data_IF_505364975690
#
_entry.id   IF_505364975690
#
_cell.length_a   1.000
_cell.length_b   1.000
_cell.length_c   1.000
_cell.angle_alpha   90.00
_cell.angle_beta   90.00
_cell.angle_gamma   90.00
#
_symmetry.space_group_name_H-M   'P 1'
#
loop_
_entity.id
_entity.type
_entity.pdbx_description
1 polymer ?
#
# COMPACT_ATOMS: atom_id res chain seq x y z
N UNK A 1 -19.55 28.33 11.78
CA UNK A 1 -19.01 28.93 10.66
C UNK A 1 -17.43 29.40 11.60
N UNK A 2 -16.70 28.77 12.14
CA UNK A 2 -15.58 29.27 12.73
C UNK A 2 -14.56 30.41 12.52
N UNK A 3 -14.42 31.53 11.09
CA UNK A 3 -13.78 32.15 10.55
C UNK A 3 -13.81 33.11 10.17
N UNK A 4 -15.41 33.32 9.67
CA UNK A 4 -15.61 34.89 9.19
C UNK A 4 -15.63 34.87 7.89
N UNK A 5 -14.93 33.79 7.08
CA UNK A 5 -14.71 33.68 5.56
C UNK A 5 -15.71 33.65 4.39
N UNK A 6 -16.75 33.15 4.94
CA UNK A 6 -18.04 33.34 4.52
C UNK A 6 -18.98 33.75 4.78
N UNK A 7 -19.64 34.68 4.42
CA UNK A 7 -20.83 35.53 4.73
C UNK A 7 -22.43 34.66 4.70
N UNK A 8 -23.23 34.46 5.60
CA UNK A 8 -24.49 34.13 5.50
C UNK A 8 -25.28 33.99 4.37
N UNK A 9 -25.50 35.36 4.27
CA UNK A 9 -26.05 35.39 2.89
C UNK A 9 -25.73 34.70 1.56
N UNK A 10 -24.76 34.33 1.44
CA UNK A 10 -24.20 33.64 0.39
C UNK A 10 -24.52 32.18 0.86
N UNK A 11 -24.18 31.69 1.63
CA UNK A 11 -24.51 30.46 2.21
C UNK A 11 -25.75 29.99 1.96
N UNK A 12 -26.98 30.98 2.55
CA UNK A 12 -28.11 30.72 2.13
C UNK A 12 -28.87 31.13 0.45
N UNK A 13 -27.76 31.85 -0.08
CA UNK A 13 -28.14 31.76 -1.41
C UNK A 13 -27.92 30.16 -1.95
N UNK A 14 -26.67 29.88 -1.66
CA UNK A 14 -26.36 28.39 -2.07
C UNK A 14 -26.83 27.45 -2.34
N UNK A 15 -27.63 27.56 -0.63
CA UNK A 15 -28.42 26.33 -0.24
C UNK A 15 -29.49 26.08 -0.60
N UNK A 16 -30.10 27.36 -1.57
CA UNK A 16 -31.77 27.68 -2.31
C UNK A 16 -31.49 27.35 -3.81
N UNK A 17 -30.09 26.89 -3.82
CA UNK A 17 -29.95 26.64 -5.32
C UNK A 17 -30.52 25.86 -6.20
N UNK A 18 -30.65 25.48 -7.27
CA UNK A 18 -31.67 23.85 -7.90
C UNK A 18 -30.55 23.12 -8.32
N UNK A 19 -29.17 23.46 -7.96
CA UNK A 19 -28.02 22.76 -8.02
C UNK A 19 -26.74 22.90 -6.76
N UNK A 20 -27.96 22.85 -5.97
CA UNK A 20 -27.01 22.37 -4.18
C UNK A 20 -27.05 21.32 -3.61
N UNK A 21 -25.80 20.61 -3.83
CA UNK A 21 -25.87 19.38 -2.95
C UNK A 21 -24.66 19.82 -1.72
N UNK A 22 -25.45 18.66 -0.49
CA UNK A 22 -24.67 19.30 1.02
C UNK A 22 -23.86 19.00 1.07
N UNK A 23 -23.26 17.70 -0.26
CA UNK A 23 -21.99 16.89 0.00
C UNK A 23 -20.77 18.03 -0.76
N UNK A 24 -21.03 18.74 -2.20
CA UNK A 24 -20.49 19.36 -3.07
C UNK A 24 -20.49 20.61 -2.03
N UNK A 25 -21.49 20.92 -1.07
CA UNK A 25 -21.26 22.09 -0.35
C UNK A 25 -20.39 21.64 1.05
N UNK A 26 -19.85 20.78 1.54
CA UNK A 26 -19.44 20.25 2.95
C UNK A 26 -17.66 19.89 2.30
N UNK A 27 -17.73 19.66 0.98
CA UNK A 27 -16.53 19.69 0.42
C UNK A 27 -16.02 20.41 0.30
N UNK A 28 -16.53 21.69 -0.61
CA UNK A 28 -16.04 22.79 -1.10
C UNK A 28 -15.72 23.98 -0.36
N UNK A 29 -16.57 23.79 1.00
CA UNK A 29 -17.00 25.22 1.77
C UNK A 29 -16.74 25.02 2.98
N UNK A 30 -17.14 24.05 3.71
CA UNK A 30 -16.32 22.59 4.83
C UNK A 30 -15.25 22.30 4.61
N UNK A 31 -14.71 21.89 3.86
CA UNK A 31 -13.47 20.99 3.62
C UNK A 31 -13.51 19.49 4.45
N UNK A 32 -14.55 19.31 4.61
CA UNK A 32 -15.10 18.48 4.68
C UNK A 32 -15.28 16.54 4.12
N UNK A 33 -14.30 16.69 3.72
CA UNK A 33 -14.35 15.18 2.58
C UNK A 33 -15.98 14.15 3.31
N UNK A 34 -16.84 14.17 2.25
CA UNK A 34 -17.28 12.96 2.25
C UNK A 34 -17.35 12.35 1.60
N UNK A 35 -16.99 10.89 1.92
CA UNK A 35 -16.32 9.65 1.75
C UNK A 35 -16.45 9.08 0.27
N UNK A 36 -17.15 9.88 -0.21
CA UNK A 36 -17.07 9.02 -1.83
C UNK A 36 -18.06 9.61 -2.83
N UNK A 37 -17.57 10.21 -3.99
CA UNK A 37 -18.08 10.12 -5.05
C UNK A 37 -19.40 9.16 -5.29
N UNK A 38 -20.50 9.15 -5.85
CA UNK A 38 -21.24 7.69 -6.13
C UNK A 38 -20.58 6.87 -7.26
N UNK A 39 -19.49 7.85 -7.80
CA UNK A 39 -18.89 7.11 -8.78
C UNK A 39 -17.72 6.55 -8.13
N UNK A 40 -17.14 6.74 -7.31
CA UNK A 40 -16.18 6.04 -6.39
C UNK A 40 -16.04 4.47 -6.57
N UNK A 41 -15.20 3.95 -7.76
CA UNK A 41 -14.77 2.30 -7.44
C UNK A 41 -14.93 1.74 -6.47
N UNK A 42 -14.10 2.66 -4.98
CA UNK A 42 -13.95 2.11 -3.15
C UNK A 42 -15.02 2.62 -2.80
N UNK A 43 -15.96 1.68 -1.85
CA UNK A 43 -16.87 2.43 -0.59
C UNK A 43 -16.15 3.11 0.13
N UNK A 44 -15.84 4.05 0.46
CA UNK A 44 -15.13 4.72 1.75
C UNK A 44 -14.97 4.26 2.92
N UNK A 45 -17.10 4.46 3.41
CA UNK A 45 -17.55 4.36 4.72
C UNK A 45 -17.32 3.15 5.06
N UNK A 46 -17.83 1.95 4.00
CA UNK A 46 -17.49 0.56 4.17
C UNK A 46 -16.21 0.38 4.51
N UNK A 47 -14.95 1.03 4.07
CA UNK A 47 -13.82 0.33 4.22
C UNK A 47 -13.42 1.10 5.63
N UNK A 48 -13.69 2.04 6.11
CA UNK A 48 -13.54 2.49 7.62
C UNK A 48 -13.34 1.59 8.79
N UNK A 49 -14.30 0.83 8.54
CA UNK A 49 -14.65 -0.61 9.38
C UNK A 49 -13.08 -1.38 9.92
N UNK A 50 -12.51 -1.10 8.95
CA UNK A 50 -11.09 -2.04 8.84
C UNK A 50 -9.88 -1.13 9.32
N UNK A 51 -10.24 -0.06 9.48
CA UNK A 51 -8.47 0.75 10.34
C UNK A 51 -9.25 0.62 11.96
N UNK A 52 -8.53 -0.49 11.99
CA UNK A 52 -8.56 -1.30 13.26
C UNK A 52 -7.09 -1.05 14.23
N UNK A 53 -5.89 -0.82 13.32
CA UNK A 53 -4.53 -0.79 13.84
C UNK A 53 -4.37 0.67 14.91
N UNK A 54 -4.07 0.59 15.70
CA UNK A 54 -3.52 1.93 16.84
C UNK A 54 -2.25 2.21 16.71
N UNK A 55 -1.41 1.10 16.43
CA UNK A 55 0.15 1.85 16.61
C UNK A 55 0.88 1.64 14.82
N UNK A 56 1.27 2.22 14.39
CA UNK A 56 2.65 2.24 13.22
C UNK A 56 3.32 0.74 13.89
N UNK A 57 4.03 0.29 12.74
CA UNK A 57 5.21 -0.65 12.85
C UNK A 57 6.54 0.01 11.98
N UNK A 58 7.64 0.47 12.73
CA UNK A 58 8.84 1.03 11.88
C UNK A 58 9.62 0.14 11.79
N UNK A 59 9.90 -1.08 12.49
CA UNK A 59 10.78 -2.23 12.33
C UNK A 59 10.41 -3.65 12.29
N UNK A 60 10.73 -4.94 11.95
CA UNK A 60 10.04 -6.34 12.21
C UNK A 60 9.81 -6.27 14.02
N UNK A 61 8.72 -6.89 14.62
CA UNK A 61 8.15 -7.07 15.78
C UNK A 61 8.77 -9.04 15.90
N UNK A 62 8.97 -9.39 14.41
CA UNK A 62 9.09 -11.04 14.74
C UNK A 62 10.03 -11.42 13.52
N UNK A 63 10.61 -12.52 13.28
CA UNK A 63 11.58 -13.06 12.56
C UNK A 63 10.54 -13.59 11.34
N UNK A 64 11.02 -13.22 9.91
CA UNK A 64 9.94 -14.21 9.14
C UNK A 64 9.77 -15.66 9.02
N UNK A 65 8.59 -16.26 8.92
CA UNK A 65 8.47 -17.76 9.56
C UNK A 65 7.33 -18.16 8.52
N UNK A 66 6.63 -19.42 8.02
CA UNK A 66 5.62 -19.49 7.02
C UNK A 66 4.32 -19.21 7.45
N UNK A 67 3.83 -19.03 8.66
CA UNK A 67 2.79 -18.53 9.16
C UNK A 67 2.89 -16.89 9.19
N UNK A 68 4.29 -15.94 9.19
CA UNK A 68 4.01 -14.61 9.58
C UNK A 68 5.17 -14.31 8.83
N UNK A 69 5.09 -12.92 7.75
CA UNK A 69 6.21 -12.33 7.57
C UNK A 69 6.08 -10.80 7.03
N UNK A 70 6.84 -10.03 6.88
CA UNK A 70 6.42 -8.65 5.79
C UNK A 70 6.38 -8.82 4.79
N UNK A 71 6.11 -8.10 3.78
CA UNK A 71 6.07 -7.84 2.34
C UNK A 71 6.46 -6.28 1.95
N UNK A 72 7.07 -5.72 1.15
CA UNK A 72 7.45 -4.86 1.00
C UNK A 72 7.19 -4.42 -0.84
N UNK A 73 5.77 -3.12 -0.53
CA UNK A 73 5.62 -2.90 -2.39
C UNK A 73 5.46 -1.88 -2.68
N UNK A 74 6.40 -1.40 -3.58
CA UNK A 74 7.06 -0.15 -3.97
C UNK A 74 6.72 0.22 -5.46
N UNK A 75 5.96 1.07 -5.71
CA UNK A 75 5.38 2.17 -6.70
C UNK A 75 6.20 3.15 -6.92
N UNK A 76 6.85 3.48 -8.50
CA UNK A 76 8.26 4.04 -8.56
C UNK A 76 8.01 5.29 -9.30
N UNK A 77 8.10 6.39 -8.81
CA UNK A 77 8.07 7.88 -9.09
C UNK A 77 9.53 8.93 -9.08
N UNK A 78 9.10 9.59 -10.37
CA UNK A 78 10.33 10.83 -10.63
C UNK A 78 9.84 11.80 -10.93
N UNK A 79 10.09 12.78 -10.21
CA UNK A 79 10.27 14.32 -10.84
C UNK A 79 8.71 14.51 -10.19
N UNK A 80 7.56 14.34 -10.77
CA UNK A 80 6.10 14.69 -10.58
C UNK A 80 5.49 13.64 -9.76
N UNK A 81 5.89 12.70 -9.88
CA UNK A 81 5.36 11.49 -8.96
C UNK A 81 6.29 10.89 -7.89
N UNK A 82 5.17 10.31 -6.97
CA UNK A 82 5.91 9.94 -5.56
C UNK A 82 6.04 8.32 -5.56
N UNK A 83 7.97 8.14 -5.05
CA UNK A 83 8.21 7.25 -4.86
C UNK A 83 7.28 6.79 -3.22
N UNK A 84 6.67 5.51 -3.49
CA UNK A 84 5.93 5.55 -2.34
C UNK A 84 6.33 3.82 -2.31
N UNK A 85 6.64 3.26 -0.79
CA UNK A 85 6.53 1.88 -0.37
C UNK A 85 5.47 1.81 0.35
N UNK A 86 4.73 0.42 0.55
CA UNK A 86 3.95 -0.24 1.27
C UNK A 86 4.02 -1.10 2.05
N UNK A 87 4.46 -0.99 3.47
CA UNK A 87 4.64 -1.99 4.57
C UNK A 87 3.86 -3.08 4.77
N UNK A 88 3.52 -4.48 4.03
CA UNK A 88 2.19 -5.02 5.16
C UNK A 88 3.05 -6.23 5.82
N UNK A 89 2.42 -6.56 7.06
CA UNK A 89 2.10 -7.79 7.98
C UNK A 89 1.59 -8.57 7.45
N UNK A 90 1.77 -9.61 7.03
CA UNK A 90 0.83 -10.42 6.71
C UNK A 90 1.30 -11.97 7.43
N UNK A 91 -0.25 -12.27 8.09
CA UNK A 91 -0.71 -13.63 9.17
C UNK A 91 -1.39 -14.66 7.84
N UNK A 92 -0.69 -15.91 8.04
CA UNK A 92 -0.87 -16.67 7.32
C UNK A 92 -2.29 -17.88 8.56
N UNK A 93 -3.08 -17.66 8.45
CA UNK A 93 -4.29 -18.64 8.93
C UNK A 93 -4.54 -19.88 8.61
N UNK A 94 -4.76 -21.21 10.12
CA UNK A 94 -5.02 -22.32 9.55
C UNK A 94 -5.57 -22.57 8.43
N UNK A 95 -6.73 -21.63 7.56
CA UNK A 95 -6.90 -22.50 6.51
C UNK A 95 -5.98 -22.07 4.87
N UNK A 96 -4.47 -21.40 5.61
CA UNK A 96 -3.74 -21.28 4.67
C UNK A 96 -4.39 -19.74 3.95
N UNK A 97 -5.00 -19.46 4.16
CA UNK A 97 -5.70 -17.96 3.71
C UNK A 97 -4.46 -16.85 4.47
N UNK A 98 -4.05 -15.79 3.24
CA UNK A 98 -2.99 -14.65 4.36
C UNK A 98 -3.86 -13.44 3.97
N UNK A 99 -4.02 -12.76 5.20
CA UNK A 99 -4.66 -11.84 5.98
C UNK A 99 -3.03 -10.39 6.05
N UNK A 100 -4.12 -9.57 5.11
CA UNK A 100 -2.75 -8.57 5.29
C UNK A 100 -2.94 -7.34 6.24
N UNK A 101 -2.00 -7.29 6.77
CA UNK A 101 -2.47 -5.45 7.76
C UNK A 101 -1.31 -4.47 7.21
N UNK A 102 -1.59 -3.52 6.51
CA UNK A 102 -1.23 -2.28 6.11
C UNK A 102 -0.56 -1.36 7.14
N UNK A 103 0.68 -1.43 7.70
CA UNK A 103 1.27 -1.35 8.67
C UNK A 103 2.16 -0.04 8.71
N UNK A 104 2.50 0.05 7.71
CA UNK A 104 3.26 1.61 7.25
C UNK A 104 3.25 1.99 6.07
N UNK A 105 3.45 2.96 5.67
CA UNK A 105 3.41 3.56 4.26
C UNK A 105 4.36 4.62 4.23
N UNK A 106 5.39 4.70 3.40
CA UNK A 106 6.58 5.67 3.37
C UNK A 106 6.53 6.33 1.77
N UNK A 107 6.78 7.70 1.91
CA UNK A 107 7.10 8.66 0.58
C UNK A 107 8.20 8.39 0.70
N UNK A 108 8.99 8.17 0.11
CA UNK A 108 10.69 7.87 -0.30
C UNK A 108 11.13 9.06 -0.75
N UNK A 109 12.59 9.62 -0.70
CA UNK A 109 12.95 10.95 -1.86
C UNK A 109 12.23 11.91 -1.94
N UNK A 110 11.85 12.52 -0.63
CA UNK A 110 10.72 13.21 -0.81
C UNK A 110 11.38 15.03 -1.73
N UNK A 111 12.96 15.33 -1.31
CA UNK A 111 13.03 16.39 -2.19
C UNK A 111 13.66 16.50 -3.57
N UNK A 112 13.33 17.23 -4.03
CA UNK A 112 13.89 17.08 -5.75
C UNK A 112 15.86 16.80 -5.83
N UNK A 113 16.27 17.27 -4.51
CA UNK A 113 17.87 16.64 -4.83
C UNK A 113 17.86 15.15 -4.36
N UNK A 114 16.91 14.88 -3.74
CA UNK A 114 17.16 13.27 -3.09
C UNK A 114 15.78 12.20 -4.24
N UNK A 115 15.45 12.69 -5.18
CA UNK A 115 14.45 11.88 -6.18
C UNK A 115 15.86 11.52 -6.85
N UNK A 116 17.05 10.64 -6.94
CA UNK A 116 17.95 9.83 -7.49
C UNK A 116 17.33 8.58 -7.17
N UNK A 117 17.48 7.64 -8.30
CA UNK A 117 17.34 6.02 -8.23
C UNK A 117 18.29 5.71 -7.15
N UNK A 118 19.83 5.63 -6.96
CA UNK A 118 20.36 5.42 -5.64
C UNK A 118 19.79 6.22 -4.90
N UNK A 119 19.30 7.22 -4.09
CA UNK A 119 19.04 7.37 -2.81
C UNK A 119 17.55 6.38 -2.19
N UNK A 120 17.07 6.31 -3.41
CA UNK A 120 15.61 6.01 -3.08
C UNK A 120 15.71 4.11 -3.27
N UNK A 121 16.49 3.61 -3.49
CA UNK A 121 17.10 2.19 -3.35
C UNK A 121 17.40 1.96 -2.15
N UNK A 122 18.48 3.14 -1.73
CA UNK A 122 19.24 3.30 -0.06
C UNK A 122 17.90 3.05 0.73
N UNK A 123 16.74 4.02 0.45
CA UNK A 123 15.53 4.27 1.34
C UNK A 123 14.82 2.75 1.51
N UNK A 124 14.82 2.47 0.26
CA UNK A 124 14.50 0.44 0.18
C UNK A 124 15.09 0.02 1.14
N UNK A 125 16.60 -0.24 1.14
CA UNK A 125 17.40 -1.13 1.57
C UNK A 125 17.21 -0.77 2.65
N UNK A 126 17.20 0.81 3.70
CA UNK A 126 16.70 1.20 4.90
C UNK A 126 15.36 0.09 5.73
N UNK A 127 13.94 0.07 4.61
CA UNK A 127 12.91 -0.87 5.05
C UNK A 127 13.37 -2.03 5.26
N UNK A 128 14.13 -2.80 3.78
CA UNK A 128 14.91 -4.19 3.73
C UNK A 128 15.58 -4.50 5.29
N UNK A 129 16.47 -3.42 5.59
CA UNK A 129 17.23 -3.95 6.77
C UNK A 129 16.28 -3.69 8.26
N UNK A 130 14.76 -2.61 8.34
CA UNK A 130 14.19 -2.40 9.24
C UNK A 130 13.29 -3.61 9.99
N UNK A 131 12.57 -4.12 8.63
CA UNK A 131 11.62 -4.90 8.43
C UNK A 131 11.74 -6.38 7.93
N UNK A 132 12.95 -7.08 7.42
CA UNK A 132 13.39 -8.00 7.26
C UNK A 132 12.61 -9.04 6.30
N UNK A 133 12.16 -8.11 5.17
CA UNK A 133 10.79 -8.66 4.64
C UNK A 133 11.00 -9.88 3.86
N UNK A 134 10.06 -10.78 3.62
CA UNK A 134 10.10 -11.85 2.73
C UNK A 134 10.67 -11.72 1.31
N UNK A 135 9.77 -10.26 1.01
CA UNK A 135 9.90 -10.25 -0.47
C UNK A 135 9.68 -8.44 -0.71
N UNK A 136 9.97 -8.29 -1.60
CA UNK A 136 9.97 -6.43 -1.96
C UNK A 136 9.66 -6.32 -3.06
N UNK A 137 8.31 -6.10 -3.72
CA UNK A 137 8.16 -6.00 -4.96
C UNK A 137 8.24 -4.51 -5.63
N UNK A 138 8.33 -4.46 -6.47
CA UNK A 138 8.82 -3.43 -7.30
C UNK A 138 8.20 -3.34 -8.92
N UNK A 139 7.33 -2.66 -9.31
CA UNK A 139 6.81 -2.43 -10.31
C UNK A 139 8.57 -1.56 -11.15
N UNK A 140 8.72 -2.50 -12.08
CA UNK A 140 9.91 -2.94 -13.54
C UNK A 140 9.24 -2.12 -14.86
N UNK A 141 7.99 -1.75 -14.18
CA UNK A 141 7.48 -0.99 -15.47
C UNK A 141 8.45 0.59 -15.83
N UNK A 142 8.89 1.16 -16.88
CA UNK A 142 9.11 2.59 -17.33
C UNK A 142 10.45 2.95 -16.47
N UNK A 143 10.02 3.52 -15.29
CA UNK A 143 10.90 4.43 -14.34
C UNK A 143 11.48 3.38 -13.48
N UNK A 144 10.47 2.10 -13.23
CA UNK A 144 10.77 1.32 -11.90
C UNK A 144 12.52 0.67 -12.44
N UNK A 145 12.63 0.28 -13.77
CA UNK A 145 13.90 -0.30 -14.11
C UNK A 145 15.06 0.74 -13.26
N UNK A 146 14.86 1.92 -13.65
CA UNK A 146 16.14 2.79 -13.10
C UNK A 146 16.38 2.55 -11.33
N UNK A 147 15.13 2.34 -10.23
CA UNK A 147 15.43 1.74 -8.87
C UNK A 147 16.03 0.27 -8.56
N UNK A 148 15.31 -0.16 -9.53
CA UNK A 148 15.57 -2.17 -9.84
C UNK A 148 17.35 -1.96 -10.16
N UNK A 149 18.21 -1.29 -10.90
CA UNK A 149 19.27 -1.25 -11.44
C UNK A 149 19.87 -0.76 -10.61
N UNK A 150 19.43 0.43 -9.62
CA UNK A 150 20.28 0.57 -7.88
C UNK A 150 20.06 -0.64 -7.33
N UNK A 151 19.13 -1.27 -6.78
CA UNK A 151 19.00 -2.12 -5.90
C UNK A 151 19.62 -3.49 -6.12
N UNK A 152 20.46 -4.09 -7.43
CA UNK A 152 20.87 -5.01 -7.20
C UNK A 152 22.61 -4.42 -7.49
N UNK A 153 23.36 -3.05 -6.52
CA UNK A 153 24.18 -2.69 -6.94
C UNK A 153 24.08 -3.09 -4.96
N UNK A 154 25.56 -2.92 -4.56
CA UNK A 154 26.04 -2.20 -3.39
C UNK A 154 25.95 -0.70 -3.09
N UNK A 155 25.80 -0.15 -2.23
CA UNK A 155 25.75 1.65 -2.25
C UNK A 155 26.53 1.78 -0.38
N UNK A 156 26.43 3.01 -0.25
CA UNK A 156 26.82 3.62 1.21
C UNK A 156 25.94 5.19 0.94
N UNK A 157 25.27 5.25 1.97
CA UNK A 157 24.68 6.45 2.14
C UNK A 157 25.80 7.45 2.90
N UNK A 158 25.37 8.73 2.96
CA UNK A 158 25.98 10.05 3.38
C UNK A 158 27.08 9.93 4.61
N UNK A 159 26.37 8.89 5.24
CA UNK A 159 27.18 8.19 6.70
C UNK A 159 27.64 7.57 6.21
N UNK A 160 28.28 7.02 5.06
CA UNK A 160 29.14 5.41 4.69
C UNK A 160 28.26 4.77 5.43
N UNK A 161 27.23 4.54 5.88
CA UNK A 161 26.67 3.16 5.90
C UNK A 161 26.50 2.02 4.84
N UNK A 162 27.06 1.25 4.68
CA UNK A 162 27.03 0.15 3.67
C UNK A 162 25.92 -0.60 3.48
N UNK A 163 25.09 -0.51 2.46
CA UNK A 163 23.71 -1.27 1.84
C UNK A 163 23.92 -2.40 0.76
N UNK A 164 23.71 -3.14 1.42
CA UNK A 164 24.08 -5.20 -0.04
C UNK A 164 23.08 -4.80 -0.89
N UNK A 165 23.75 -5.49 -1.90
CA UNK A 165 23.20 -5.57 -3.45
C UNK A 165 21.55 -6.86 -3.26
N UNK A 166 20.52 -6.43 -3.66
CA UNK A 166 19.66 -7.50 -3.86
C UNK A 166 19.35 -8.31 -4.83
N UNK A 167 18.71 -9.36 -5.13
CA UNK A 167 18.46 -10.08 -6.72
C UNK A 167 17.24 -10.32 -6.67
N UNK A 168 16.67 -10.24 -7.93
CA UNK A 168 15.48 -10.71 -8.29
C UNK A 168 15.00 -12.42 -8.42
N UNK A 169 13.87 -12.82 -8.06
CA UNK A 169 13.50 -13.64 -7.95
C UNK A 169 12.87 -14.05 -8.67
N UNK A 170 12.63 -13.30 -9.84
CA UNK A 170 11.62 -14.07 -11.18
C UNK A 170 11.66 -13.23 -12.19
N UNK A 171 12.69 -12.20 -12.11
CA UNK A 171 13.17 -11.38 -13.66
C UNK A 171 14.47 -11.65 -14.20
N UNK A 172 13.68 -12.71 -15.32
CA UNK A 172 15.14 -13.25 -16.37
C UNK A 172 16.56 -12.45 -16.49
N UNK A 173 16.00 -11.16 -16.94
CA UNK A 173 16.65 -9.97 -17.37
C UNK A 173 17.57 -9.50 -16.32
N UNK A 174 17.32 -9.87 -14.71
CA UNK A 174 18.68 -9.45 -14.28
C UNK A 174 19.45 -10.36 -13.86
N UNK A 175 19.09 -12.06 -14.23
CA UNK A 175 20.07 -13.34 -14.06
C UNK A 175 21.56 -13.00 -14.35
N UNK A 176 21.57 -12.53 -15.58
CA UNK A 176 23.09 -12.24 -15.85
C UNK A 176 23.86 -11.23 -15.20
N UNK A 177 23.36 -10.01 -14.63
CA UNK A 177 23.81 -8.94 -14.30
C UNK A 177 23.71 -8.86 -12.64
N UNK A 178 23.14 -9.40 -11.91
CA UNK A 178 22.54 -9.19 -10.62
C UNK A 178 23.58 -10.47 -10.11
N UNK A 179 24.32 -9.66 -8.55
CA UNK A 179 25.23 -10.68 -8.24
C UNK A 179 24.55 -11.96 -7.79
N UNK A 180 25.43 -12.93 -7.91
CA UNK A 180 24.79 -14.31 -7.55
C UNK A 180 24.36 -15.00 -6.27
N UNK A 181 25.42 -14.17 -4.74
CA UNK A 181 25.41 -14.26 -3.59
C UNK A 181 24.39 -13.63 -2.82
N UNK A 182 23.79 -12.47 -3.59
CA UNK A 182 22.72 -11.81 -3.20
C UNK A 182 21.67 -11.98 -2.61
N UNK A 183 20.67 -11.77 -2.04
CA UNK A 183 20.14 -12.60 -1.59
C UNK A 183 18.76 -12.29 -2.46
N UNK A 184 17.87 -13.16 -2.87
CA UNK A 184 16.99 -13.17 -4.20
C UNK A 184 15.44 -12.83 -3.01
N UNK A 185 15.14 -11.59 -2.95
CA UNK A 185 14.27 -10.91 -2.18
C UNK A 185 13.52 -9.78 -2.71
N UNK A 186 13.92 -9.77 -4.27
CA UNK A 186 13.54 -8.43 -5.23
C UNK A 186 12.20 -9.17 -6.22
N UNK A 187 11.22 -8.98 -6.19
CA UNK A 187 10.00 -9.49 -6.93
C UNK A 187 9.62 -8.70 -8.28
N UNK A 188 10.22 -8.32 -9.22
CA UNK A 188 9.86 -7.05 -10.45
C UNK A 188 8.59 -7.88 -11.06
N UNK A 189 7.76 -6.57 -11.00
CA UNK A 189 6.09 -6.71 -11.26
C UNK A 189 6.65 -5.87 -12.71
N UNK A 190 5.83 -6.55 -13.78
CA UNK A 190 5.87 -5.78 -15.12
C UNK A 190 4.05 -5.97 -15.48
N UNK A 191 3.46 -5.09 -15.01
CA UNK A 191 1.97 -4.76 -14.81
C UNK A 191 1.79 -4.53 -16.20
N UNK A 192 1.02 -4.87 -17.14
CA UNK A 192 0.48 -5.12 -17.70
C UNK A 192 -1.12 -4.43 -17.95
N UNK A 193 -2.12 -4.02 -18.99
CA UNK A 193 -3.12 -3.37 -18.80
C UNK A 193 -3.95 -5.33 -18.45
N UNK A 194 -3.97 -6.22 -18.89
CA UNK A 194 -4.48 -7.15 -18.69
C UNK A 194 -4.19 -7.80 -16.98
N UNK A 195 -3.36 -7.52 -16.72
CA UNK A 195 -2.90 -7.93 -15.39
C UNK A 195 -3.36 -6.74 -14.14
N UNK A 196 -3.38 -5.29 -15.00
CA UNK A 196 -3.90 -4.58 -13.87
C UNK A 196 -5.00 -4.69 -13.36
N UNK A 197 -6.13 -4.58 -14.47
CA UNK A 197 -7.11 -5.22 -14.06
C UNK A 197 -7.11 -6.43 -13.20
N UNK A 198 -6.71 -7.60 -12.88
CA UNK A 198 -6.40 -8.66 -11.89
C UNK A 198 -6.06 -7.95 -10.74
N UNK A 199 -5.03 -6.96 -10.85
CA UNK A 199 -4.58 -6.42 -9.68
C UNK A 199 -5.78 -5.46 -9.47
N UNK A 200 -6.32 -4.93 -9.94
CA UNK A 200 -7.66 -4.20 -9.41
C UNK A 200 -8.42 -4.34 -8.56
N UNK A 201 -9.29 -6.05 -9.18
CA UNK A 201 -10.12 -6.77 -9.38
C UNK A 201 -9.53 -7.37 -7.89
N UNK A 202 -8.41 -7.96 -7.48
CA UNK A 202 -7.50 -8.76 -6.73
C UNK A 202 -8.12 -7.29 -5.44
N UNK A 203 -7.29 -6.51 -5.19
CA UNK A 203 -7.74 -5.12 -4.32
C UNK A 203 -8.89 -5.09 -4.13
N UNK A 204 -9.98 -5.14 -5.02
CA UNK A 204 -11.20 -4.72 -4.45
C UNK A 204 -11.70 -6.26 -3.63
N UNK A 205 -11.72 -7.23 -4.10
CA UNK A 205 -12.17 -8.34 -3.66
C UNK A 205 -11.66 -8.32 -2.27
N UNK A 206 -10.08 -8.40 -1.61
CA UNK A 206 -9.69 -8.49 -0.46
C UNK A 206 -10.09 -7.59 0.48
N UNK A 207 -10.39 -5.95 0.11
CA UNK A 207 -10.84 -5.21 0.71
C UNK A 207 -12.18 -5.29 1.30
N UNK A 208 -13.21 -5.44 0.15
CA UNK A 208 -14.46 -5.61 0.93
C UNK A 208 -14.71 -7.04 1.40
N UNK A 209 -14.06 -8.61 1.44
CA UNK A 209 -14.11 -9.55 2.35
C UNK A 209 -13.49 -8.77 3.61
N UNK A 210 -13.19 -7.85 3.54
CA UNK A 210 -12.11 -7.60 5.12
C UNK A 210 -10.58 -8.41 5.39
N UNK A 211 -10.02 -8.88 4.02
CA UNK A 211 -9.10 -9.66 4.49
C UNK A 211 -7.74 -8.72 4.92
N UNK A 212 -8.04 -7.55 4.54
CA UNK A 212 -6.90 -5.99 5.04
C UNK A 212 -7.14 -5.20 5.89
N UNK A 213 -6.23 -4.73 6.78
CA UNK A 213 -6.18 -4.08 7.86
C UNK A 213 -5.65 -3.07 8.34
N UNK A 214 -6.20 -1.70 8.40
CA UNK A 214 -5.40 -0.42 8.20
C UNK A 214 -4.97 0.47 9.50
N UNK A 215 -4.35 1.41 10.05
CA UNK A 215 -4.08 1.99 11.07
C UNK A 215 -5.64 2.70 11.32
N UNK A 216 -5.70 3.42 12.78
CA UNK A 216 -6.91 4.28 12.90
C UNK A 216 -6.54 5.38 11.92
N UNK A 217 -7.52 6.70 12.46
CA UNK A 217 -7.21 7.67 11.86
C UNK A 217 -6.68 8.82 12.37
N UNK A 218 -5.96 9.47 11.41
CA UNK A 218 -5.01 10.24 12.07
C UNK A 218 -5.08 10.96 13.22
N UNK A 219 -6.67 11.40 13.54
CA UNK A 219 -7.06 12.57 14.93
C UNK A 219 -6.99 11.28 15.89
N UNK A 220 -7.70 10.10 15.56
CA UNK A 220 -8.17 9.13 16.69
C UNK A 220 -6.58 9.01 17.19
N UNK A 221 -5.52 8.69 16.41
CA UNK A 221 -4.04 8.27 16.91
C UNK A 221 -3.40 9.46 17.45
N UNK A 222 -4.05 10.65 16.91
CA UNK A 222 -3.12 12.15 17.45
C UNK A 222 -4.18 11.74 19.24
N UNK A 223 -5.49 11.33 18.95
CA UNK A 223 -5.86 11.88 20.40
C UNK A 223 -5.94 10.98 21.44
N UNK A 224 -5.18 9.51 21.33
CA UNK A 224 -4.73 8.10 21.91
C UNK A 224 -3.46 8.75 22.46
N UNK A 225 -2.33 9.54 21.32
CA UNK A 225 -1.08 9.75 21.96
C UNK A 225 -1.27 10.78 23.04
N UNK A 226 -1.85 11.90 22.98
CA UNK A 226 -1.75 12.77 23.50
C UNK A 226 -2.57 12.80 24.95
N UNK A 227 -3.62 11.42 24.98
CA UNK A 227 -3.84 11.42 26.10
C UNK A 227 -2.86 10.52 27.36
N UNK A 228 -1.60 10.13 27.02
CA UNK A 228 -0.64 9.84 27.46
C UNK A 228 0.18 10.32 28.02
N UNK A 229 0.71 10.26 29.20
CA UNK A 229 2.00 11.19 29.49
C UNK A 229 3.30 10.83 28.37
N UNK A 230 3.51 9.97 28.24
CA UNK A 230 4.96 9.92 27.04
C UNK A 230 4.94 10.84 26.25
N UNK A 231 3.57 10.60 25.28
CA UNK A 231 3.13 11.60 24.07
C UNK A 231 2.53 12.66 24.96
N UNK A 232 2.39 13.37 25.43
CA UNK A 232 2.61 14.82 26.04
C UNK A 232 4.14 14.87 25.95
N UNK A 233 5.04 14.59 26.64
CA UNK A 233 6.35 15.02 26.77
C UNK A 233 7.29 14.57 25.51
N UNK A 234 6.67 14.01 24.21
CA UNK A 234 7.51 13.57 23.18
C UNK A 234 7.52 15.11 22.30
N UNK A 235 8.74 15.06 21.49
CA UNK A 235 9.18 16.29 20.94
C UNK A 235 8.42 16.27 19.81
N UNK A 236 7.77 17.64 19.48
CA UNK A 236 6.85 17.53 18.11
C UNK A 236 7.15 16.88 16.89
N UNK A 237 8.85 16.47 16.40
CA UNK A 237 9.01 15.73 15.90
C UNK A 237 8.83 14.65 15.78
N UNK A 238 9.01 13.66 16.71
CA UNK A 238 8.75 12.36 17.09
C UNK A 238 6.98 11.79 17.24
N UNK A 239 6.62 13.17 17.59
CA UNK A 239 4.78 13.07 17.51
C UNK A 239 4.72 13.03 16.25
N UNK A 240 5.39 13.88 14.97
CA UNK A 240 5.05 13.48 13.49
C UNK A 240 5.56 12.13 12.82
N UNK A 241 6.92 12.23 13.06
CA UNK A 241 6.79 10.65 12.32
C UNK A 241 6.56 9.35 12.94
N UNK A 242 5.76 9.51 14.39
CA UNK A 242 5.09 8.85 14.80
C UNK A 242 3.30 8.63 14.12
N UNK A 243 3.16 9.62 13.69
CA UNK A 243 1.41 10.16 13.70
C UNK A 243 1.64 10.20 12.08
N UNK A 244 2.67 10.05 11.22
CA UNK A 244 2.72 9.90 9.84
C UNK A 244 2.43 8.70 9.04
N UNK A 245 2.44 7.74 9.43
CA UNK A 245 1.98 6.38 8.92
C UNK A 245 0.29 6.74 8.99
N UNK A 246 -0.17 6.93 9.89
CA UNK A 246 -1.76 7.20 9.81
C UNK A 246 -2.37 8.37 9.03
N UNK A 247 -1.50 9.19 8.71
CA UNK A 247 -1.80 10.35 7.91
C UNK A 247 -1.47 9.74 6.42
N UNK A 248 -0.38 9.17 6.30
CA UNK A 248 -0.30 8.05 4.57
C UNK A 248 -1.41 6.96 4.32
N UNK A 249 -1.72 6.72 5.70
CA UNK A 249 -3.08 5.38 5.43
C UNK A 249 -4.30 6.29 4.81
N UNK A 250 -4.71 7.44 5.58
CA UNK A 250 -5.56 8.70 5.71
C UNK A 250 -5.86 8.76 4.23
N UNK A 251 -4.36 9.43 3.78
CA UNK A 251 -4.10 10.15 1.97
C UNK A 251 -4.25 8.56 1.04
N UNK A 252 -4.19 7.61 1.32
CA UNK A 252 -3.82 6.37 1.12
C UNK A 252 -5.81 6.11 0.33
N UNK A 253 -6.71 6.16 1.19
CA UNK A 253 -8.10 6.07 1.46
C UNK A 253 -8.85 7.34 0.32
N UNK A 254 -8.01 8.21 0.58
CA UNK A 254 -8.67 9.16 -0.42
C UNK A 254 -8.10 9.20 -1.85
N UNK A 255 -6.76 8.88 -1.84
CA UNK A 255 -6.42 8.37 -3.11
C UNK A 255 -8.01 7.04 -3.63
N UNK A 256 -8.15 6.14 -3.07
CA UNK A 256 -8.98 4.86 -3.56
C UNK A 256 -10.59 5.81 -3.53
N UNK A 257 -11.03 6.54 -2.84
CA UNK A 257 -12.10 7.83 -2.91
C UNK A 257 -12.26 8.52 -4.41
N UNK A 258 -11.18 8.48 -4.75
CA UNK A 258 -10.39 9.16 -5.88
C UNK A 258 -10.74 8.28 -7.20
N UNK A 259 -10.63 7.29 -7.14
CA UNK A 259 -10.97 6.58 -8.26
C UNK A 259 -12.26 5.88 -9.23
N UNK A 260 -12.57 5.74 -10.02
CA UNK A 260 -13.54 5.48 -10.65
C UNK A 260 -13.14 3.95 -11.57
N UNK A 261 -14.33 3.68 -12.44
CA UNK A 261 -14.19 2.30 -13.21
C UNK A 261 -14.27 3.31 -14.40
N UNK A 262 -13.42 3.39 -15.20
CA UNK A 262 -13.64 3.76 -16.59
C UNK A 262 -13.88 2.63 -17.30
N UNK A 263 -15.35 3.48 -18.37
CA UNK A 263 -16.01 2.29 -19.38
C UNK A 263 -15.28 2.43 -20.39
N UNK A 264 -14.83 1.63 -20.63
CA UNK A 264 -14.08 1.29 -22.06
C UNK A 264 -14.73 -0.26 -22.82
N UNK A 265 -15.74 0.68 -23.94
CA UNK A 265 -16.24 -0.54 -24.82
C UNK A 265 -16.95 -1.82 -24.07
N UNK A 266 -16.78 -2.49 -25.07
CA UNK A 266 -17.03 -3.35 -24.56
C UNK A 266 -15.92 -4.64 -24.01
N UNK A 267 -14.86 -4.00 -23.21
CA UNK A 267 -14.37 -4.84 -22.45
C UNK A 267 -14.54 -4.98 -21.46
N UNK A 268 -14.46 -6.38 -20.42
CA UNK A 268 -14.76 -6.81 -19.33
C UNK A 268 -13.31 -6.38 -18.41
N UNK A 269 -12.39 -5.62 -18.92
CA UNK A 269 -11.45 -5.27 -18.03
C UNK A 269 -11.58 -4.23 -17.19
N UNK A 270 -10.75 -4.57 -15.77
CA UNK A 270 -10.83 -3.26 -14.97
C UNK A 270 -9.98 -2.52 -14.76
N UNK A 271 -10.21 -1.08 -15.54
CA UNK A 271 -9.24 0.05 -15.86
C UNK A 271 -10.35 0.99 -14.88
N UNK A 272 -9.31 1.74 -13.94
CA UNK A 272 -9.30 2.47 -13.42
C UNK A 272 -8.90 4.17 -13.49
N UNK A 273 -10.04 4.66 -13.66
CA UNK A 273 -9.08 6.45 -14.06
C UNK A 273 -9.25 7.08 -12.25
N UNK A 274 -8.77 8.49 -12.30
CA UNK A 274 -8.84 9.42 -11.38
C UNK A 274 -10.09 10.39 -11.66
N UNK A 275 -10.79 10.13 -10.89
CA UNK A 275 -11.91 11.32 -11.02
C UNK A 275 -11.46 12.93 -11.17
N UNK A 276 -10.69 12.93 -10.15
CA UNK A 276 -9.77 14.14 -10.04
C UNK A 276 -8.48 13.93 -10.58
N UNK A 277 -7.69 14.31 -11.88
CA UNK A 277 -6.73 14.19 -12.12
C UNK A 277 -4.93 14.68 -11.55
N UNK A 278 -5.49 15.98 -10.47
CA UNK A 278 -4.76 16.53 -9.72
C UNK A 278 -3.98 15.91 -8.53
N UNK A 279 -5.18 14.53 -8.12
CA UNK A 279 -4.61 13.24 -6.87
C UNK A 279 -3.49 12.79 -7.55
N UNK A 280 -2.91 12.23 -6.84
CA UNK A 280 -2.28 11.26 -6.95
C UNK A 280 -2.40 9.85 -6.61
N UNK A 281 -1.97 8.88 -7.15
CA UNK A 281 -2.62 7.38 -7.04
C UNK A 281 -1.34 6.50 -6.51
N UNK A 282 -0.49 7.20 -6.25
CA UNK A 282 1.02 5.78 -6.03
C UNK A 282 0.99 5.59 -5.01
N UNK A 283 0.02 5.30 -3.83
CA UNK A 283 -0.06 4.99 -2.63
C UNK A 283 -0.86 4.00 -3.21
N UNK A 284 -2.22 4.12 -3.53
CA UNK A 284 -2.60 2.98 -4.45
C UNK A 284 -2.27 1.95 -4.97
N UNK A 285 -1.57 2.05 -6.20
CA UNK A 285 -0.54 1.70 -7.12
C UNK A 285 0.45 0.90 -6.14
N UNK A 286 1.53 1.53 -5.29
CA UNK A 286 2.02 0.72 -4.41
C UNK A 286 1.14 -0.35 -3.49
N UNK A 287 0.12 -0.26 -3.15
CA UNK A 287 -0.75 -0.73 -1.91
C UNK A 287 -1.27 -1.94 -3.17
N UNK A 288 -1.85 -2.04 -4.27
CA UNK A 288 -2.38 -2.52 -4.87
C UNK A 288 -1.73 -4.29 -5.37
N UNK A 289 -0.38 -3.17 -5.41
CA UNK A 289 0.77 -4.58 -6.20
C UNK A 289 0.97 -5.34 -4.92
N UNK A 290 1.39 -4.67 -3.72
CA UNK A 290 1.65 -5.58 -2.59
C UNK A 290 0.27 -6.80 -2.28
N UNK A 291 -0.77 -6.19 -2.78
CA UNK A 291 -1.89 -7.23 -2.45
C UNK A 291 -2.23 -8.44 -3.76
N UNK A 292 -1.74 -7.79 -4.45
CA UNK A 292 -1.24 -8.69 -5.85
C UNK A 292 -0.33 -9.90 -5.17
N UNK A 293 0.69 -9.75 -4.94
CA UNK A 293 1.97 -10.89 -4.48
C UNK A 293 1.15 -11.42 -3.36
N UNK A 294 0.46 -10.47 -2.42
CA UNK A 294 0.26 -11.62 -1.35
C UNK A 294 -0.82 -12.60 -1.68
N UNK A 295 -1.43 -12.32 -2.71
CA UNK A 295 -2.16 -13.05 -3.43
C UNK A 295 -1.50 -14.37 -4.23
N UNK A 296 -0.61 -14.50 -5.06
CA UNK A 296 -0.13 -14.81 -5.44
C UNK A 296 0.96 -16.02 -4.86
N UNK A 297 1.59 -15.53 -3.63
CA UNK A 297 2.15 -16.01 -2.99
C UNK A 297 1.30 -17.41 -1.69
N UNK A 298 0.08 -17.05 -1.92
CA UNK A 298 -1.12 -17.82 -0.93
C UNK A 298 -1.39 -18.76 -2.32
N UNK A 299 -1.41 -18.48 -3.30
CA UNK A 299 -1.94 -19.45 -4.20
C UNK A 299 -0.57 -20.13 -4.55
N UNK A 300 0.74 -19.76 -4.40
CA UNK A 300 1.94 -21.01 -4.60
C UNK A 300 2.33 -21.79 -3.35
N UNK A 301 1.56 -21.27 -2.17
CA UNK A 301 1.19 -21.82 -0.88
C UNK A 301 0.29 -23.07 -1.06
N UNK A 302 -0.98 -22.91 -1.42
CA UNK A 302 -1.84 -23.80 -1.38
C UNK A 302 -1.66 -24.91 -2.41
N UNK A 303 -0.74 -24.62 -3.33
CA UNK A 303 -0.33 -25.57 -4.81
C UNK A 303 0.31 -26.68 -4.17
N UNK A 304 1.43 -25.83 -3.20
CA UNK A 304 2.65 -26.79 -2.48
C UNK A 304 1.93 -27.60 -1.47
N UNK A 305 0.71 -26.71 -0.79
CA UNK A 305 0.04 -27.67 -0.16
C UNK A 305 -0.58 -28.92 -0.91
N UNK A 306 -0.97 -29.12 -1.94
CA UNK A 306 -2.12 -29.33 -2.53
C UNK A 306 -0.84 -30.97 -2.82
N UNK A 307 0.61 -30.75 -3.28
CA UNK A 307 1.76 -31.51 -3.84
C UNK A 307 1.79 -32.65 -2.63
N UNK A 308 1.79 -32.09 -2.02
CA UNK A 308 2.68 -32.57 -0.16
C UNK A 308 1.51 -33.60 0.14
N UNK A 309 0.38 -33.72 -0.06
CA UNK A 309 -0.85 -34.18 0.57
C UNK A 309 -1.73 -34.99 -0.60
N UNK A 310 -1.64 -34.66 -2.02
CA UNK A 310 -1.60 -35.44 -3.11
C UNK A 310 -1.13 -36.74 -3.97
N UNK A 311 0.53 -36.77 -3.27
CA UNK A 311 1.41 -37.27 -3.72
C UNK A 311 1.43 -38.72 -3.38
N UNK A 312 0.78 -39.36 -2.95
CA UNK A 312 0.17 -40.70 -2.84
C UNK A 312 -0.71 -41.10 -2.80
N UNK A 313 -1.54 -42.17 -3.58
CA UNK A 313 -2.51 -43.14 -3.23
C UNK A 313 -3.44 -43.09 -4.75
N UNK A 314 -3.65 -44.04 -5.51
CA UNK A 314 -4.40 -44.54 -5.95
C UNK A 314 -5.81 -44.81 -4.54
N UNK A 315 -6.45 -44.36 -4.10
CA UNK A 315 -7.37 -44.53 -3.03
C UNK A 315 -8.18 -43.59 -2.48
N UNK A 316 -9.41 -43.49 -2.90
CA UNK A 316 -10.91 -42.68 -2.33
C UNK A 316 -10.21 -42.51 -0.89
N UNK A 317 -9.81 -41.36 -0.66
CA UNK A 317 -10.30 -40.98 1.24
C UNK A 317 -11.00 -39.84 1.21
N UNK A 318 -11.96 -39.99 1.81
CA UNK A 318 -13.29 -38.98 1.96
C UNK A 318 -12.51 -37.94 2.93
N UNK A 319 -12.08 -36.92 2.69
CA UNK A 319 -11.53 -35.61 3.59
C UNK A 319 -12.89 -35.32 4.44
N UNK A 320 -12.76 -35.70 5.69
CA UNK A 320 -14.02 -35.58 6.72
C UNK A 320 -13.59 -34.38 7.48
N UNK A 321 -14.26 -33.24 7.55
CA UNK A 321 -13.65 -32.08 8.23
C UNK A 321 -13.99 -32.20 9.49
N UNK A 322 -13.67 -32.52 10.46
CA UNK A 322 -13.95 -32.23 11.74
C UNK A 322 -14.59 -30.34 12.27
N UNK A 323 -15.62 -30.55 12.97
CA UNK A 323 -16.68 -29.49 12.78
C UNK A 323 -15.41 -28.94 14.33
#
# INVERSE_FOLDING_TARGET
MLHGLLDKTYVNKLKTSPSYSEESFAREYMSIWSGSSDDSWFNFDKLQKYRKIKNPETHAKFRPGSNQFYLISVDVGRINDQTVACVFRVNVDNTGKHWATLVNIKVLARSAETKTFTQQAIDVKRLIRDFQPREVVIDTNGLGVGLADEMIKAQYDEMGEYYMPYAFANDETYYAIQPKDAPKILYGLKANGPLNSKIHGNAYARLTSGMVRFLIKEQEAKNALMSTQIGQKMSVYKRVERLLPHEMTTKLFEEMANLRLKRTGNSTDIVLEQINARYPKDKYSSFAYGLWRIKEIEEEYTKRARRRFGGNGDGKRKLTFFT
#
